data_IF_388811360989
#
_entry.id   IF_388811360989
#
_cell.length_a   1.000
_cell.length_b   1.000
_cell.length_c   1.000
_cell.angle_alpha   90.00
_cell.angle_beta   90.00
_cell.angle_gamma   90.00
#
_symmetry.space_group_name_H-M   'P 1'
#
loop_
_entity.id
_entity.type
_entity.pdbx_description
1 polymer ?
#
# COMPACT_ATOMS: atom_id res chain seq x y z
N UNK A 1 29.92 33.38 -40.71
CA UNK A 1 30.38 33.16 -38.81
C UNK A 1 29.44 31.75 -39.05
N UNK A 2 30.61 30.84 -38.73
CA UNK A 2 30.25 28.80 -38.72
C UNK A 2 30.12 29.06 -37.26
N UNK A 3 29.03 29.22 -35.96
CA UNK A 3 28.97 28.93 -34.49
C UNK A 3 29.20 26.97 -34.30
N UNK A 4 30.63 26.62 -34.25
CA UNK A 4 30.90 25.25 -34.87
C UNK A 4 30.39 25.24 -33.13
N UNK A 5 29.00 24.06 -32.55
CA UNK A 5 28.68 23.39 -31.46
C UNK A 5 29.97 22.71 -31.06
N UNK A 6 30.64 23.22 -30.18
CA UNK A 6 31.62 22.29 -29.21
C UNK A 6 30.82 21.33 -28.35
N UNK A 7 30.56 19.98 -29.24
CA UNK A 7 29.99 19.05 -28.33
C UNK A 7 30.73 19.04 -26.84
N UNK A 8 30.57 19.00 -25.58
CA UNK A 8 31.03 18.81 -24.84
C UNK A 8 31.25 17.39 -24.43
N UNK A 9 33.14 17.55 -24.48
CA UNK A 9 33.65 16.08 -24.02
C UNK A 9 33.06 15.56 -22.64
N UNK A 10 33.08 14.14 -22.75
CA UNK A 10 32.48 13.10 -21.39
C UNK A 10 32.99 14.04 -20.53
N UNK A 11 34.78 14.02 -20.85
CA UNK A 11 35.94 14.08 -19.37
C UNK A 11 35.28 15.41 -18.66
N UNK A 12 34.56 16.06 -19.30
CA UNK A 12 34.52 17.43 -19.16
C UNK A 12 33.71 17.61 -17.03
N UNK A 13 34.52 18.69 -16.54
CA UNK A 13 33.59 18.91 -15.22
C UNK A 13 32.40 18.56 -15.36
N UNK A 14 31.60 19.02 -16.33
CA UNK A 14 29.96 18.71 -16.07
C UNK A 14 29.61 17.25 -16.89
N UNK A 15 30.49 16.68 -17.11
CA UNK A 15 30.33 15.17 -17.55
C UNK A 15 30.37 14.38 -16.50
N UNK A 16 31.53 14.49 -15.49
CA UNK A 16 31.61 13.87 -15.00
C UNK A 16 30.79 14.48 -13.72
N UNK A 17 30.16 14.94 -13.52
CA UNK A 17 29.00 15.51 -12.47
C UNK A 17 27.99 14.89 -12.66
N UNK A 18 27.18 14.76 -14.22
CA UNK A 18 26.24 14.22 -14.69
C UNK A 18 26.53 12.90 -14.38
N UNK A 19 27.68 12.19 -14.74
CA UNK A 19 27.93 10.97 -14.31
C UNK A 19 27.82 10.27 -12.86
N UNK A 20 28.04 10.99 -12.08
CA UNK A 20 27.91 11.11 -10.69
C UNK A 20 26.37 11.37 -10.06
N UNK A 21 25.70 11.93 -10.85
CA UNK A 21 24.32 12.33 -10.99
C UNK A 21 23.36 10.84 -11.15
N UNK A 22 24.03 10.01 -11.94
CA UNK A 22 23.45 9.35 -12.97
C UNK A 22 23.66 7.84 -11.81
N UNK A 23 25.16 7.80 -11.76
CA UNK A 23 25.46 7.05 -10.09
C UNK A 23 24.65 6.99 -9.46
N UNK A 24 24.35 8.01 -8.58
CA UNK A 24 22.97 8.58 -7.27
C UNK A 24 21.93 7.66 -7.61
N UNK A 25 21.53 7.83 -8.78
CA UNK A 25 20.01 7.87 -9.36
C UNK A 25 19.71 6.13 -8.94
N UNK A 26 20.64 5.40 -9.64
CA UNK A 26 20.99 4.20 -9.68
C UNK A 26 20.74 3.94 -8.45
N UNK A 27 22.02 3.92 -7.72
CA UNK A 27 22.07 3.60 -6.12
C UNK A 27 20.39 3.76 -5.47
N UNK A 28 20.06 5.09 -5.62
CA UNK A 28 18.82 4.97 -4.91
C UNK A 28 17.09 4.05 -5.45
N UNK A 29 17.70 4.00 -6.58
CA UNK A 29 16.25 3.15 -7.20
C UNK A 29 16.45 2.00 -6.33
N UNK A 30 18.10 0.78 -6.68
CA UNK A 30 18.27 0.06 -6.39
C UNK A 30 18.04 -0.76 -4.57
N UNK A 31 18.55 0.58 -3.98
CA UNK A 31 18.32 0.77 -2.25
C UNK A 31 16.92 0.46 -2.36
N UNK A 32 15.70 1.54 -2.96
CA UNK A 32 14.13 1.46 -2.77
C UNK A 32 13.81 -0.02 -2.94
N UNK A 33 14.34 -0.47 -4.22
CA UNK A 33 13.83 -1.77 -4.43
C UNK A 33 14.25 -2.91 -3.39
N UNK A 34 15.16 -2.53 -2.62
CA UNK A 34 15.69 -3.58 -1.45
C UNK A 34 14.51 -3.11 -0.38
N UNK A 35 14.24 -2.22 -0.21
CA UNK A 35 13.18 -1.67 1.12
C UNK A 35 11.97 -2.28 0.59
N UNK A 36 11.53 -1.92 -0.63
CA UNK A 36 10.26 -2.25 -0.39
C UNK A 36 10.15 -4.19 -0.36
N UNK A 37 10.91 -4.93 -0.99
CA UNK A 37 11.17 -6.32 -0.87
C UNK A 37 11.64 -6.52 0.76
N UNK A 38 12.16 -5.70 1.23
CA UNK A 38 12.16 -6.07 2.78
C UNK A 38 10.40 -5.88 3.62
N UNK A 39 10.25 -4.81 3.68
CA UNK A 39 8.81 -4.74 3.60
C UNK A 39 8.05 -5.75 3.60
N UNK A 40 7.41 -5.99 2.09
CA UNK A 40 7.15 -7.12 1.84
C UNK A 40 7.29 -8.76 2.82
N UNK A 41 7.95 -8.73 3.16
CA UNK A 41 9.03 -9.99 4.03
C UNK A 41 8.33 -9.88 5.44
N UNK A 42 8.59 -8.45 5.65
CA UNK A 42 8.30 -8.21 7.09
C UNK A 42 7.03 -7.87 7.53
N UNK A 43 5.86 -7.71 6.66
CA UNK A 43 4.50 -7.53 6.41
C UNK A 43 3.98 -8.99 6.90
N UNK A 44 4.60 -10.43 6.17
CA UNK A 44 4.58 -11.78 6.37
C UNK A 44 4.82 -12.01 7.67
N UNK A 45 5.98 -12.22 8.13
CA UNK A 45 6.62 -11.86 9.40
C UNK A 45 5.63 -11.22 10.46
N UNK A 46 4.70 -10.30 10.16
CA UNK A 46 4.45 -9.50 11.39
C UNK A 46 2.97 -10.15 10.93
N UNK A 47 2.17 -10.47 10.13
CA UNK A 47 0.79 -11.39 10.30
C UNK A 47 0.76 -12.63 10.84
N UNK A 48 2.30 -13.27 10.69
CA UNK A 48 2.07 -14.79 11.12
C UNK A 48 2.13 -14.55 12.66
N UNK A 49 2.89 -13.36 13.38
CA UNK A 49 3.39 -13.62 14.79
C UNK A 49 2.38 -12.39 15.60
N UNK A 50 1.38 -11.57 14.64
CA UNK A 50 0.79 -11.03 15.40
C UNK A 50 -0.81 -11.26 14.99
N UNK A 51 -1.25 -12.79 14.79
CA UNK A 51 -2.75 -13.72 15.00
C UNK A 51 -3.05 -13.71 16.13
N UNK A 52 -2.58 -14.04 17.18
CA UNK A 52 -2.91 -14.42 18.45
C UNK A 52 -3.82 -13.64 19.37
N UNK A 53 -2.97 -12.61 19.43
CA UNK A 53 -3.52 -11.08 19.71
C UNK A 53 -4.34 -10.00 19.53
N UNK A 54 -4.53 -10.13 18.05
CA UNK A 54 -4.58 -9.52 17.24
C UNK A 54 -3.58 -7.98 16.37
N UNK A 55 -4.07 -7.63 15.35
CA UNK A 55 -2.79 -6.58 14.47
C UNK A 55 -3.64 -5.14 14.08
N UNK A 56 -2.91 -4.90 13.59
CA UNK A 56 -3.07 -3.06 13.08
C UNK A 56 -4.16 -3.29 12.13
N UNK A 57 -4.30 -4.33 11.46
CA UNK A 57 -5.62 -5.02 9.95
C UNK A 57 -7.01 -4.80 10.83
N UNK A 58 -6.97 -5.98 12.01
CA UNK A 58 -8.50 -6.61 12.34
C UNK A 58 -8.47 -6.51 13.94
N UNK A 59 -7.82 -4.84 14.06
CA UNK A 59 -7.41 -4.59 15.67
C UNK A 59 -6.89 -5.22 16.94
N UNK A 60 -6.82 -4.38 17.99
CA UNK A 60 -6.55 -5.34 19.01
C UNK A 60 -7.36 -5.93 20.04
N UNK A 61 -9.02 -6.34 19.59
CA UNK A 61 -10.03 -6.26 20.47
C UNK A 61 -9.67 -7.27 21.13
N UNK A 62 -8.85 -8.57 20.27
CA UNK A 62 -8.34 -9.69 21.62
C UNK A 62 -8.06 -10.08 22.80
N UNK A 63 -6.73 -8.76 22.72
CA UNK A 63 -5.80 -8.22 23.92
C UNK A 63 -7.00 -8.04 25.18
N UNK A 64 -8.33 -7.49 25.01
CA UNK A 64 -8.82 -6.97 25.57
C UNK A 64 -9.90 -7.79 26.20
N UNK A 65 -10.13 -9.30 25.58
CA UNK A 65 -11.41 -10.11 25.43
C UNK A 65 -10.89 -11.24 26.65
N UNK A 66 -9.32 -11.15 26.52
CA UNK A 66 -8.91 -12.34 27.23
C UNK A 66 -9.11 -12.30 28.85
N UNK A 67 -9.86 -10.77 29.12
CA UNK A 67 -10.37 -10.81 30.66
C UNK A 67 -11.47 -10.64 31.21
N UNK A 68 -12.50 -10.11 30.81
CA UNK A 68 -13.89 -10.72 31.17
C UNK A 68 -15.13 -11.16 30.40
N UNK A 69 -15.12 -10.62 28.63
CA UNK A 69 -16.55 -10.66 28.02
C UNK A 69 -16.77 -11.98 27.16
N UNK A 70 -16.84 -13.25 28.00
CA UNK A 70 -17.35 -14.49 27.23
C UNK A 70 -18.57 -15.11 26.43
N UNK A 71 -18.92 -14.00 25.33
CA UNK A 71 -20.18 -13.71 24.78
C UNK A 71 -20.54 -11.81 24.47
N UNK A 72 -19.99 -11.55 23.00
CA UNK A 72 -21.17 -11.99 22.12
C UNK A 72 -20.77 -11.91 20.69
N UNK A 73 -19.32 -12.02 20.19
CA UNK A 73 -18.89 -11.93 18.67
C UNK A 73 -17.77 -13.02 18.47
N UNK A 74 -17.69 -14.74 19.07
CA UNK A 74 -16.82 -15.43 19.22
C UNK A 74 -17.24 -16.07 17.52
N UNK A 75 -18.01 -16.09 16.69
CA UNK A 75 -18.14 -16.90 15.52
C UNK A 75 -17.97 -16.38 14.24
N UNK A 76 -17.32 -15.38 14.51
CA UNK A 76 -16.42 -14.57 12.78
C UNK A 76 -14.54 -15.39 13.14
N UNK A 77 -14.46 -15.51 14.45
CA UNK A 77 -12.97 -15.72 14.59
C UNK A 77 -11.90 -16.92 14.66
N UNK A 78 -12.48 -17.63 14.23
CA UNK A 78 -11.85 -18.77 14.06
C UNK A 78 -11.34 -19.58 13.11
N UNK A 79 -11.43 -19.01 12.42
CA UNK A 79 -10.56 -19.67 11.03
C UNK A 79 -9.17 -18.15 10.55
N UNK A 80 -7.97 -19.14 10.79
CA UNK A 80 -6.70 -18.61 10.30
C UNK A 80 -7.33 -17.84 8.96
N UNK A 81 -8.04 -16.32 8.50
CA UNK A 81 -8.21 -15.87 7.05
C UNK A 81 -6.96 -15.71 6.43
N UNK A 82 -6.85 -16.04 5.49
CA UNK A 82 -5.37 -16.01 4.55
C UNK A 82 -5.58 -14.20 4.63
N UNK A 83 -4.16 -13.93 4.76
CA UNK A 83 -4.05 -12.36 4.55
C UNK A 83 -4.14 -12.75 2.62
N UNK A 84 -5.04 -11.05 2.88
CA UNK A 84 -5.00 -10.95 1.67
C UNK A 84 -4.63 -10.07 0.88
N UNK A 85 -4.18 -9.37 -0.41
CA UNK A 85 -3.27 -8.75 -0.81
C UNK A 85 -4.10 -7.25 -0.30
N UNK A 86 -4.71 -7.00 0.01
CA UNK A 86 -5.53 -5.78 0.36
C UNK A 86 -5.19 -5.53 1.61
N UNK A 87 -4.68 -6.64 2.57
CA UNK A 87 -4.59 -6.20 3.88
C UNK A 87 -2.66 -6.15 3.97
N UNK A 88 -1.93 -5.68 3.17
CA UNK A 88 -0.78 -5.78 3.14
C UNK A 88 -0.70 -3.76 2.74
N UNK A 89 -1.26 -3.25 3.30
CA UNK A 89 -1.34 -1.72 3.23
C UNK A 89 -0.03 -0.75 3.62
N UNK A 90 1.07 -1.38 3.79
CA UNK A 90 2.19 -1.12 3.87
C UNK A 90 3.24 -1.00 2.30
N UNK A 91 2.76 -2.28 2.01
CA UNK A 91 3.24 -2.46 0.83
C UNK A 91 2.27 -1.60 -0.66
N UNK A 92 1.32 -1.41 0.14
CA UNK A 92 0.15 -0.95 -0.80
C UNK A 92 0.31 0.70 -0.88
N UNK A 93 0.71 1.33 0.05
CA UNK A 93 1.46 2.56 0.32
C UNK A 93 2.46 3.20 -0.73
N UNK A 94 2.84 2.48 -1.31
CA UNK A 94 4.01 2.93 -2.48
C UNK A 94 3.54 2.45 -3.50
N UNK A 95 3.38 3.43 -5.09
CA UNK A 95 2.72 3.46 -5.74
C UNK A 95 3.89 2.46 -6.78
N UNK A 96 4.98 2.19 -6.42
CA UNK A 96 6.24 2.06 -7.22
C UNK A 96 6.90 0.21 -6.74
N UNK A 97 5.80 -0.17 -5.63
CA UNK A 97 6.21 -1.05 -4.98
C UNK A 97 5.51 -2.48 -5.93
N UNK A 98 6.19 -3.77 -5.80
CA UNK A 98 5.87 -4.86 -6.38
C UNK A 98 4.19 -5.31 -6.60
N UNK A 99 3.60 -5.05 -4.94
CA UNK A 99 2.15 -5.19 -4.58
C UNK A 99 1.25 -4.75 -5.31
N UNK A 100 1.63 -3.30 -5.40
CA UNK A 100 0.91 -2.04 -5.93
C UNK A 100 1.02 -2.18 -7.25
N UNK A 101 2.44 -2.65 -8.03
CA UNK A 101 2.03 -2.54 -9.32
C UNK A 101 1.35 -3.74 -10.14
N UNK A 102 1.27 -4.59 -9.26
CA UNK A 102 0.53 -5.75 -9.65
C UNK A 102 -1.30 -5.70 -9.77
N UNK A 103 -1.57 -4.73 -8.45
CA UNK A 103 -2.86 -4.74 -7.97
C UNK A 103 -3.61 -3.43 -9.47
N UNK A 104 -2.83 -2.78 -9.55
CA UNK A 104 -3.02 -1.66 -10.75
C UNK A 104 -3.25 -2.35 -11.97
N UNK A 105 -2.11 -3.24 -12.28
CA UNK A 105 -2.33 -3.83 -13.69
C UNK A 105 -3.42 -4.57 -13.63
N UNK A 106 -4.22 -5.29 -12.68
CA UNK A 106 -5.21 -6.09 -12.58
C UNK A 106 -6.67 -5.22 -12.50
N UNK A 107 -6.91 -4.18 -12.38
CA UNK A 107 -7.47 -3.45 -12.50
C UNK A 107 -8.01 -2.92 -13.75
N UNK A 108 -9.21 -2.96 -14.81
CA UNK A 108 -9.51 -2.89 -15.69
C UNK A 108 -9.41 -1.49 -16.06
N UNK A 109 -9.07 -0.91 -17.30
CA UNK A 109 -8.62 0.07 -17.73
C UNK A 109 -9.98 1.29 -17.62
N UNK A 110 -11.14 0.74 -17.76
CA UNK A 110 -11.66 1.78 -17.79
C UNK A 110 -12.77 2.24 -16.62
N UNK A 111 -12.21 1.87 -15.27
CA UNK A 111 -12.35 1.99 -13.91
C UNK A 111 -10.86 3.21 -13.32
N UNK A 112 -10.10 3.07 -13.71
CA UNK A 112 -8.90 3.92 -13.68
C UNK A 112 -8.99 5.96 -13.92
N UNK A 113 -10.29 5.80 -14.93
CA UNK A 113 -10.31 7.34 -14.94
C UNK A 113 -11.50 8.21 -14.30
N UNK A 114 -11.90 7.43 -13.03
CA UNK A 114 -12.60 8.01 -12.14
C UNK A 114 -12.04 8.97 -10.63
N UNK A 115 -10.18 8.33 -10.48
CA UNK A 115 -9.63 8.67 -9.61
C UNK A 115 -8.84 9.87 -9.82
N UNK A 116 -8.50 10.59 -10.57
CA UNK A 116 -7.27 11.48 -10.61
C UNK A 116 -7.82 12.84 -9.84
N UNK A 117 -9.15 13.67 -10.16
CA UNK A 117 -9.48 14.64 -9.20
C UNK A 117 -9.58 15.08 -8.29
N UNK A 118 -9.50 13.60 -6.86
CA UNK A 118 -10.05 13.73 -5.91
C UNK A 118 -8.86 13.65 -5.17
N UNK A 119 -8.24 14.60 -4.92
CA UNK A 119 -7.34 14.57 -3.64
C UNK A 119 -7.44 14.16 -2.02
N UNK A 120 -9.06 13.52 -1.92
CA UNK A 120 -8.96 12.96 -0.32
C UNK A 120 -9.46 11.48 -0.21
N UNK A 121 -8.17 11.23 0.27
CA UNK A 121 -8.07 9.84 0.72
C UNK A 121 -9.72 9.55 1.76
N UNK A 122 -10.41 8.85 0.81
CA UNK A 122 -11.37 8.02 0.95
C UNK A 122 -11.56 6.69 1.15
N UNK A 123 -10.82 6.01 2.14
CA UNK A 123 -11.16 4.61 2.27
C UNK A 123 -12.35 4.15 2.23
N UNK A 124 -12.79 3.95 0.69
CA UNK A 124 -13.98 2.93 0.99
C UNK A 124 -14.03 1.92 1.41
N UNK A 125 -15.28 2.66 2.71
CA UNK A 125 -15.49 1.50 3.66
C UNK A 125 -17.04 0.95 2.74
N UNK A 126 -16.76 -0.07 1.70
CA UNK A 126 -17.88 -1.33 1.27
C UNK A 126 -18.93 -1.72 2.48
N UNK A 127 -19.92 -0.87 2.71
CA UNK A 127 -20.99 -0.93 3.96
C UNK A 127 -21.96 -1.83 3.00
N UNK A 128 -21.44 -3.59 2.90
CA UNK A 128 -22.82 -4.44 2.40
C UNK A 128 -23.89 -3.80 3.81
N UNK A 129 -24.92 -3.22 3.59
CA UNK A 129 -26.26 -4.14 4.09
C UNK A 129 -27.34 -2.82 3.92
N UNK A 130 -27.83 -2.67 2.61
CA UNK A 130 -28.96 -1.76 2.30
C UNK A 130 -29.91 -2.88 2.06
N UNK A 131 -30.23 -2.91 3.41
CA UNK A 131 -32.08 -3.36 3.27
C UNK A 131 -32.50 -2.89 4.44
N UNK A 132 -32.68 -1.79 4.76
CA UNK A 132 -34.15 -1.82 5.99
C UNK A 132 -34.72 -0.13 5.95
N UNK A 133 -35.45 0.18 4.39
CA UNK A 133 -36.48 1.08 4.80
C UNK A 133 -36.93 1.13 5.91
N UNK A 134 -36.94 2.38 6.84
CA UNK A 134 -37.91 2.22 8.19
C UNK A 134 -38.31 3.93 8.15
N UNK A 135 -39.75 3.69 7.41
CA UNK A 135 -40.01 5.17 7.74
C UNK A 135 -40.88 5.51 9.14
N UNK A 136 -39.90 6.34 9.97
CA UNK A 136 -40.72 6.66 10.75
C UNK A 136 -41.83 7.60 10.52
N UNK A 137 -43.01 7.70 11.01
CA UNK A 137 -44.07 8.73 11.19
C UNK A 137 -43.44 9.87 12.33
N UNK A 138 -43.38 11.30 11.70
CA UNK A 138 -44.05 12.38 12.12
C UNK A 138 -45.20 12.40 13.11
N UNK A 139 -45.33 12.53 14.26
CA UNK A 139 -46.36 13.35 15.41
C UNK A 139 -45.97 15.02 15.31
#
# INVERSE_FOLDING_TARGET
>A
MKDHETAKSIHSAEGNELLQMIKRRRECIENLVNLENEITKLESKYFEESHDYGNMINGFHKITSTSSARGVNLRYDKRKRNVQTLDRIISLSSLTSPLSIKTAAAIPKNLLEQGSNNSNNQILFVDGDSDSIRSMPLK
#
